data_IF_184379955817
#
_entry.id   IF_184379955817
#
_cell.length_a   1.000
_cell.length_b   1.000
_cell.length_c   1.000
_cell.angle_alpha   90.00
_cell.angle_beta   90.00
_cell.angle_gamma   90.00
#
_symmetry.space_group_name_H-M   'P 1'
#
loop_
_entity.id
_entity.type
_entity.pdbx_description
1 polymer ?
#
# COMPACT_ATOMS: atom_id res chain seq x y z
N UNK A 1 -17.09 3.56 -7.28
CA UNK A 1 -17.00 4.72 -7.32
C UNK A 1 -15.80 4.98 -7.06
N UNK A 2 -15.31 5.24 -5.67
CA UNK A 2 -13.72 5.74 -5.36
C UNK A 2 -12.67 4.33 -5.83
N UNK A 3 -13.09 3.22 -5.73
CA UNK A 3 -12.60 1.86 -6.22
C UNK A 3 -11.89 1.89 -7.53
N UNK A 4 -13.01 2.61 -8.44
CA UNK A 4 -12.59 1.77 -9.94
C UNK A 4 -11.57 3.42 -9.93
N UNK A 5 -11.62 4.79 -9.68
CA UNK A 5 -10.66 5.59 -9.10
C UNK A 5 -8.93 5.20 -9.13
N UNK A 6 -9.25 4.95 -8.08
CA UNK A 6 -7.76 4.47 -7.10
C UNK A 6 -7.24 3.62 -7.98
N UNK A 7 -8.03 2.52 -8.54
CA UNK A 7 -7.00 1.73 -8.91
C UNK A 7 -6.40 1.89 -10.29
N UNK A 8 -6.99 2.91 -10.80
CA UNK A 8 -6.48 3.31 -12.19
C UNK A 8 -4.82 4.21 -12.29
N UNK A 9 -5.48 5.01 -11.15
CA UNK A 9 -4.01 5.44 -10.65
C UNK A 9 -3.15 5.35 -10.12
N UNK A 10 -3.56 4.71 -8.77
CA UNK A 10 -2.45 3.72 -8.69
C UNK A 10 -1.72 3.16 -9.30
N UNK A 11 -2.64 2.40 -10.12
CA UNK A 11 -1.54 1.33 -11.42
C UNK A 11 -0.27 1.58 -11.87
N UNK A 12 -1.19 3.24 -12.43
CA UNK A 12 0.19 4.22 -12.88
C UNK A 12 1.98 4.11 -12.16
N UNK A 13 1.51 5.05 -11.04
CA UNK A 13 2.60 4.84 -10.11
C UNK A 13 3.45 3.38 -10.04
N UNK A 14 2.67 2.46 -9.43
CA UNK A 14 3.07 1.17 -9.38
C UNK A 14 3.77 0.47 -10.49
N UNK A 15 3.15 1.05 -11.89
CA UNK A 15 4.51 0.33 -12.82
C UNK A 15 5.46 1.19 -12.75
N UNK A 16 4.96 2.66 -12.83
CA UNK A 16 6.83 3.33 -12.68
C UNK A 16 7.74 2.94 -11.85
N UNK A 17 7.28 2.22 -10.67
CA UNK A 17 7.95 1.56 -9.41
C UNK A 17 8.63 0.73 -9.83
N UNK A 18 8.04 -0.49 -10.58
CA UNK A 18 8.18 -1.27 -11.14
C UNK A 18 9.74 -1.50 -12.12
N UNK A 19 8.87 -0.25 -13.24
CA UNK A 19 10.15 -0.22 -14.24
C UNK A 19 11.43 0.35 -13.82
N UNK A 20 11.33 1.59 -12.37
CA UNK A 20 12.55 2.04 -12.24
C UNK A 20 13.31 0.77 -11.19
N UNK A 21 12.69 -0.17 -10.38
CA UNK A 21 13.09 -1.07 -10.09
C UNK A 21 13.88 -2.15 -11.25
N UNK A 22 13.10 -2.66 -12.11
CA UNK A 22 13.28 -3.55 -12.87
C UNK A 22 14.27 -3.04 -13.98
N UNK A 23 14.72 -2.04 -14.14
CA UNK A 23 15.71 -1.41 -15.04
C UNK A 23 16.82 -1.01 -13.56
N UNK A 24 17.09 -1.11 -12.53
CA UNK A 24 17.94 -0.91 -11.54
C UNK A 24 18.16 0.43 -11.11
N UNK A 25 17.47 1.52 -11.58
CA UNK A 25 17.34 2.61 -11.50
C UNK A 25 16.94 3.12 -9.96
N UNK A 26 16.08 2.34 -9.47
CA UNK A 26 15.59 2.65 -7.97
C UNK A 26 16.99 1.87 -6.99
N UNK A 27 17.51 0.87 -7.45
CA UNK A 27 18.43 0.40 -6.77
C UNK A 27 19.98 1.29 -6.33
N UNK A 28 20.37 2.21 -7.91
CA UNK A 28 21.28 3.06 -7.86
C UNK A 28 20.86 4.14 -7.02
N UNK A 29 19.28 4.50 -6.53
CA UNK A 29 18.78 5.66 -6.00
C UNK A 29 19.34 5.19 -4.32
N UNK A 30 19.13 3.92 -4.29
CA UNK A 30 18.86 3.38 -2.58
C UNK A 30 20.73 3.74 -2.28
N UNK A 31 21.22 3.07 -3.14
CA UNK A 31 23.22 2.74 -3.08
C UNK A 31 23.03 4.40 -2.88
N UNK A 32 22.92 5.48 -3.74
CA UNK A 32 23.39 6.65 -3.39
C UNK A 32 22.73 7.19 -2.59
N UNK A 33 21.65 6.86 -1.50
CA UNK A 33 20.88 7.58 -0.28
C UNK A 33 21.87 6.97 0.36
N UNK A 34 21.68 5.62 0.41
CA UNK A 34 23.03 5.09 2.23
C UNK A 34 24.02 6.25 1.77
N UNK A 35 25.07 6.08 0.67
CA UNK A 35 26.27 6.55 0.70
C UNK A 35 26.02 8.42 1.25
N UNK A 36 24.91 8.71 1.36
CA UNK A 36 24.97 10.21 1.79
C UNK A 36 24.18 9.90 3.54
N UNK A 37 24.05 8.71 4.14
CA UNK A 37 23.23 8.69 5.07
C UNK A 37 23.79 9.31 6.20
N UNK A 38 25.15 9.18 6.48
CA UNK A 38 25.98 9.84 7.51
C UNK A 38 25.42 11.13 7.71
N UNK A 39 25.40 11.94 6.63
CA UNK A 39 24.98 13.44 6.17
C UNK A 39 23.79 13.83 6.59
N UNK A 40 22.57 13.57 6.03
CA UNK A 40 21.66 12.76 5.76
C UNK A 40 20.74 11.76 6.27
N UNK A 41 20.83 11.40 7.66
CA UNK A 41 20.16 10.80 8.70
C UNK A 41 18.67 10.68 7.83
N UNK A 42 17.68 9.93 8.33
CA UNK A 42 15.98 10.09 8.19
C UNK A 42 15.64 10.57 9.28
N UNK A 43 14.70 11.48 8.84
CA UNK A 43 13.70 12.06 9.51
C UNK A 43 12.36 11.26 10.23
N UNK A 44 11.61 12.08 10.90
CA UNK A 44 10.37 11.43 11.36
C UNK A 44 9.72 11.76 10.58
N UNK A 45 8.43 10.42 10.42
CA UNK A 45 7.57 10.74 9.23
C UNK A 45 6.11 10.49 9.84
N UNK A 46 5.92 10.81 11.36
CA UNK A 46 5.14 10.84 12.36
C UNK A 46 4.19 11.85 13.35
N UNK A 47 5.24 12.73 12.84
CA UNK A 47 4.91 13.95 13.41
C UNK A 47 4.03 15.53 13.06
N UNK A 48 3.56 14.47 12.01
CA UNK A 48 2.98 15.75 11.35
C UNK A 48 1.09 15.37 11.96
N UNK A 49 0.06 16.37 11.38
CA UNK A 49 -1.11 16.34 11.98
C UNK A 49 -1.70 15.19 12.26
N UNK A 50 -1.80 14.39 11.23
CA UNK A 50 -2.98 13.10 11.52
C UNK A 50 -1.96 12.31 12.22
N UNK A 51 -0.58 12.36 12.45
CA UNK A 51 -0.15 11.38 13.42
C UNK A 51 -0.68 11.50 14.90
N UNK A 52 -0.48 12.75 14.42
CA UNK A 52 -0.86 13.63 15.92
C UNK A 52 -2.23 13.12 16.95
N UNK A 53 -3.28 13.77 15.53
CA UNK A 53 -4.62 13.31 15.74
C UNK A 53 -4.38 11.51 16.19
N UNK A 54 -3.17 10.53 15.29
CA UNK A 54 -3.72 8.85 15.37
C UNK A 54 -3.24 8.79 16.87
N UNK A 55 -2.02 9.83 17.63
CA UNK A 55 -1.45 9.16 18.79
C UNK A 55 -3.12 9.16 19.72
N UNK A 56 -3.90 10.60 19.90
CA UNK A 56 -4.89 11.00 21.02
C UNK A 56 -5.74 9.57 20.54
N UNK A 57 -5.75 9.46 19.68
CA UNK A 57 -7.07 8.07 19.21
C UNK A 57 -6.55 6.79 19.64
N UNK A 58 -5.30 6.38 19.13
CA UNK A 58 -4.77 5.23 20.01
C UNK A 58 -4.86 5.38 21.54
N UNK A 59 -5.05 6.26 22.13
CA UNK A 59 -4.54 6.46 23.75
C UNK A 59 -6.19 6.26 24.19
N UNK A 60 -7.37 6.53 23.09
CA UNK A 60 -8.92 6.38 23.59
C UNK A 60 -9.44 5.21 23.34
N UNK A 61 -8.74 4.79 22.32
CA UNK A 61 -9.26 3.39 21.71
C UNK A 61 -9.65 2.06 22.72
N UNK A 62 -11.56 1.47 22.32
CA UNK A 62 -12.37 1.51 23.05
C UNK A 62 -12.52 -0.13 22.55
N UNK A 63 -11.41 -0.50 21.19
CA UNK A 63 -11.96 -1.67 20.55
C UNK A 63 -13.15 -1.85 19.53
N UNK A 64 -13.77 -0.71 19.84
CA UNK A 64 -14.67 -0.38 18.43
C UNK A 64 -14.06 -0.23 16.91
N UNK A 65 -14.34 -0.57 16.22
CA UNK A 65 -13.64 -0.32 14.32
C UNK A 65 -15.28 -0.12 13.80
N UNK A 66 -15.06 1.01 12.73
CA UNK A 66 -16.19 1.89 12.22
C UNK A 66 -15.17 1.28 10.78
N UNK A 67 -16.02 0.67 9.74
CA UNK A 67 -15.59 0.37 8.51
C UNK A 67 -16.13 1.04 7.32
N UNK A 68 -14.88 2.03 6.81
CA UNK A 68 -15.25 3.17 5.47
C UNK A 68 -14.95 2.98 4.65
N UNK A 69 -16.24 2.57 3.83
CA UNK A 69 -16.54 2.05 2.39
C UNK A 69 -15.90 2.57 1.21
N UNK A 70 -15.71 4.04 1.79
CA UNK A 70 -14.81 4.76 0.52
C UNK A 70 -12.97 4.59 0.73
N UNK A 71 -12.54 4.49 1.90
CA UNK A 71 -11.40 4.02 2.90
C UNK A 71 -11.26 2.40 2.13
N UNK A 72 -12.13 1.90 2.51
CA UNK A 72 -11.76 0.49 2.07
C UNK A 72 -11.50 0.31 0.52
N UNK A 73 -12.34 0.78 0.17
CA UNK A 73 -12.36 0.78 -1.64
C UNK A 73 -11.44 1.47 -2.34
N UNK A 74 -10.80 2.62 -1.76
CA UNK A 74 -9.39 3.28 -2.39
C UNK A 74 -8.27 2.20 -2.23
N UNK A 75 -8.61 1.41 -0.92
CA UNK A 75 -7.25 0.24 -0.33
C UNK A 75 -7.01 -0.91 -1.02
N UNK A 76 -8.08 -1.27 -1.42
CA UNK A 76 -8.64 -2.79 -1.93
C UNK A 76 -8.09 -2.05 -3.57
N UNK A 77 -8.61 -0.94 -4.42
CA UNK A 77 -8.25 -0.60 -5.34
C UNK A 77 -6.96 -0.99 -5.76
N UNK A 78 -5.87 -0.25 -4.78
CA UNK A 78 -4.49 -0.05 -4.79
C UNK A 78 -3.77 -1.39 -4.81
N UNK A 79 -4.53 -2.37 -3.84
CA UNK A 79 -3.72 -3.48 -3.82
C UNK A 79 -4.63 -4.50 -5.38
N UNK A 80 -5.13 -4.48 -6.07
CA UNK A 80 -5.63 -4.96 -7.19
C UNK A 80 -4.66 -4.63 -8.19
N UNK A 81 -4.56 -2.94 -8.43
CA UNK A 81 -3.61 -2.54 -9.21
C UNK A 81 -2.51 -3.45 -8.91
N UNK A 82 -1.60 -3.23 -7.65
CA UNK A 82 -0.51 -4.18 -7.62
C UNK A 82 -0.55 -5.71 -8.12
N UNK A 83 -1.52 -6.10 -7.90
CA UNK A 83 -1.75 -7.59 -7.99
C UNK A 83 -1.60 -7.33 -9.55
N UNK A 84 -2.18 -6.57 -10.70
CA UNK A 84 -2.18 -7.31 -12.08
C UNK A 84 -0.72 -6.10 -12.14
N UNK A 85 -0.35 -5.47 -12.31
CA UNK A 85 0.96 -5.43 -12.29
C UNK A 85 1.73 -6.18 -12.35
N UNK A 86 2.06 -7.19 -11.25
CA UNK A 86 3.22 -8.00 -10.85
C UNK A 86 2.77 -9.60 -12.27
N UNK A 87 1.32 -9.49 -11.71
CA UNK A 87 0.81 -10.75 -12.72
C UNK A 87 1.51 -10.28 -14.40
N UNK A 88 1.36 -9.02 -14.90
CA UNK A 88 1.45 -8.72 -16.35
C UNK A 88 3.08 -8.48 -16.66
N UNK A 89 3.80 -8.62 -15.59
CA UNK A 89 5.26 -9.02 -15.45
C UNK A 89 5.73 -10.38 -15.42
N UNK A 90 5.04 -11.20 -15.28
CA UNK A 90 5.35 -12.56 -14.81
C UNK A 90 5.34 -13.02 -13.71
N UNK A 91 5.19 -12.19 -12.48
CA UNK A 91 5.27 -12.88 -11.33
C UNK A 91 4.35 -14.04 -11.05
N UNK A 92 4.47 -14.96 -10.29
CA UNK A 92 4.20 -16.17 -9.83
C UNK A 92 2.74 -15.95 -9.03
N UNK A 93 1.98 -16.67 -8.92
CA UNK A 93 0.79 -16.55 -7.94
C UNK A 93 1.40 -16.40 -6.41
N UNK A 94 1.92 -16.96 -6.28
CA UNK A 94 2.54 -17.16 -4.80
C UNK A 94 2.99 -16.13 -4.13
N UNK A 95 3.93 -15.51 -4.93
CA UNK A 95 4.05 -14.32 -4.89
C UNK A 95 3.36 -13.23 -4.51
N UNK A 96 3.17 -13.01 -5.63
CA UNK A 96 1.56 -11.84 -6.30
C UNK A 96 0.91 -12.01 -4.74
N UNK A 97 0.49 -13.11 -4.29
CA UNK A 97 -0.35 -13.19 -3.03
C UNK A 97 0.26 -12.58 -1.88
N UNK A 98 1.45 -13.27 -1.42
CA UNK A 98 1.90 -12.72 -0.40
C UNK A 98 2.45 -11.07 -0.68
N UNK A 99 3.06 -10.94 -1.38
CA UNK A 99 3.62 -9.37 -1.66
C UNK A 99 2.61 -7.96 -1.66
N UNK A 100 1.40 -8.89 -2.00
CA UNK A 100 0.53 -7.63 -2.34
C UNK A 100 -0.57 -7.27 -1.22
N UNK A 101 -0.53 -8.86 -0.50
CA UNK A 101 -1.76 -8.93 0.16
C UNK A 101 -1.32 -9.25 1.85
N UNK A 102 -0.42 -10.98 1.72
CA UNK A 102 -0.60 -11.43 3.03
C UNK A 102 0.25 -10.37 3.97
N UNK A 103 1.74 -10.40 3.42
CA UNK A 103 2.78 -9.51 4.65
C UNK A 103 1.60 -8.12 4.82
N UNK A 104 1.14 -7.24 3.63
CA UNK A 104 0.80 -6.09 3.76
C UNK A 104 -0.63 -6.93 5.45
N UNK A 105 -1.51 -7.54 5.35
CA UNK A 105 -2.29 -7.67 6.48
C UNK A 105 -2.09 -8.35 7.37
N UNK A 106 -1.24 -9.49 7.38
CA UNK A 106 -0.90 -10.46 8.35
C UNK A 106 0.47 -10.03 9.30
N UNK A 107 1.01 -8.92 8.38
CA UNK A 107 2.26 -8.72 9.17
C UNK A 107 2.84 -6.76 9.35
N UNK A 108 2.48 -6.04 8.57
CA UNK A 108 2.84 -4.82 8.29
C UNK A 108 1.97 -3.96 8.88
N UNK A 109 0.61 -4.14 8.07
CA UNK A 109 -0.68 -3.32 9.16
C UNK A 109 -0.82 -3.45 10.69
N UNK A 110 -0.68 -4.64 11.12
CA UNK A 110 -0.62 -4.97 12.75
C UNK A 110 0.10 -3.62 13.25
N UNK A 111 1.55 -3.86 13.42
CA UNK A 111 2.30 -3.00 13.17
C UNK A 111 2.07 -0.93 13.36
N UNK A 112 1.53 -0.68 12.54
CA UNK A 112 1.35 0.73 12.33
C UNK A 112 -0.59 0.86 12.70
N UNK A 113 -1.21 -0.28 12.94
CA UNK A 113 -2.17 -0.25 14.02
C UNK A 113 -1.99 -0.31 15.44
N UNK A 114 -0.68 -0.61 15.89
CA UNK A 114 -0.54 -1.09 17.38
C UNK A 114 -0.17 0.83 17.34
N UNK A 115 0.78 1.05 16.23
CA UNK A 115 1.74 2.62 17.12
C UNK A 115 2.21 3.81 15.92
N UNK A 116 1.62 3.47 14.51
CA UNK A 116 1.29 4.06 13.66
C UNK A 116 2.21 4.04 12.37
N UNK A 117 2.61 4.66 11.40
CA UNK A 117 3.19 4.60 10.35
C UNK A 117 4.81 4.41 10.77
N UNK A 118 5.08 5.63 11.26
CA UNK A 118 6.84 5.35 11.84
C UNK A 118 7.05 3.93 12.57
N UNK A 119 6.11 3.34 12.93
CA UNK A 119 6.65 1.54 13.57
C UNK A 119 6.53 0.68 12.92
N UNK A 120 5.33 1.06 11.70
CA UNK A 120 5.64 0.27 10.68
C UNK A 120 6.73 0.30 9.84
N UNK A 121 6.97 1.43 9.41
CA UNK A 121 7.97 2.04 8.50
C UNK A 121 9.21 1.64 8.45
N UNK A 122 9.71 1.93 10.07
CA UNK A 122 10.97 2.12 10.74
C UNK A 122 11.50 1.06 11.20
N UNK A 123 10.64 0.53 11.37
CA UNK A 123 11.32 -1.47 11.67
C UNK A 123 11.19 -2.34 10.11
N UNK A 124 11.24 -1.40 9.40
CA UNK A 124 11.66 -2.13 8.20
C UNK A 124 13.33 -1.69 7.52
N UNK A 125 13.57 -2.72 6.57
CA UNK A 125 14.52 -2.50 6.34
C UNK A 125 15.13 -0.90 5.48
N UNK A 126 16.58 -0.56 5.52
CA UNK A 126 16.95 0.96 5.29
C UNK A 126 16.42 0.90 3.71
N UNK A 127 16.25 -0.09 2.79
CA UNK A 127 15.77 0.07 1.36
C UNK A 127 14.22 0.59 1.32
N UNK A 128 13.56 -0.43 2.01
CA UNK A 128 11.66 -0.38 2.62
C UNK A 128 11.44 1.17 2.84
N UNK A 129 12.73 1.58 3.94
CA UNK A 129 12.37 3.16 4.47
C UNK A 129 12.53 4.25 3.34
N UNK A 130 13.76 4.11 2.54
CA UNK A 130 13.98 4.90 1.47
C UNK A 130 13.32 4.94 0.72
N UNK A 131 12.57 3.24 0.36
CA UNK A 131 11.22 3.56 -0.97
C UNK A 131 9.83 3.96 -0.28
N UNK A 132 9.91 3.44 0.72
CA UNK A 132 8.56 4.45 1.55
C UNK A 132 8.32 6.08 1.42
N UNK A 133 9.53 6.25 1.73
CA UNK A 133 9.88 7.79 1.69
C UNK A 133 9.74 9.07 0.52
N UNK A 134 10.17 8.18 -0.46
CA UNK A 134 10.50 8.70 -1.87
C UNK A 134 9.54 8.27 -2.76
N UNK A 135 7.73 7.37 -1.97
CA UNK A 135 6.86 6.77 -3.17
C UNK A 135 5.50 7.12 -2.26
N UNK A 136 6.09 7.26 -1.10
CA UNK A 136 4.45 7.41 -0.83
C UNK A 136 3.86 9.12 -1.04
N UNK A 137 3.91 10.03 -1.10
CA UNK A 137 3.96 11.07 -1.89
C UNK A 137 3.69 11.09 -3.17
N UNK A 138 4.27 10.53 -3.76
CA UNK A 138 3.41 10.08 -5.53
C UNK A 138 2.14 9.54 -4.96
N UNK A 139 1.68 8.78 -4.36
CA UNK A 139 0.69 7.99 -4.53
C UNK A 139 -0.18 9.09 -3.56
N UNK A 140 -0.16 9.63 -2.68
CA UNK A 140 -0.73 11.04 -1.90
C UNK A 140 -1.40 12.01 -3.35
N UNK A 141 -0.32 12.48 -3.73
CA UNK A 141 -0.53 13.50 -5.19
C UNK A 141 -1.57 12.78 -5.94
N UNK A 142 -1.30 11.20 -6.77
CA UNK A 142 -1.79 10.88 -7.98
C UNK A 142 -3.21 11.07 -7.30
N UNK A 143 -3.87 10.11 -5.84
CA UNK A 143 -4.93 10.29 -5.38
C UNK A 143 -5.78 11.62 -5.44
N UNK A 144 -5.26 12.48 -4.92
CA UNK A 144 -5.82 13.72 -4.74
C UNK A 144 -6.13 14.44 -6.26
N UNK A 145 -5.18 14.85 -6.74
CA UNK A 145 -5.23 15.34 -8.06
C UNK A 145 -6.14 14.21 -9.32
N UNK A 146 -5.93 13.42 -9.30
CA UNK A 146 -6.86 12.93 -10.48
C UNK A 146 -7.60 11.79 -9.93
N UNK A 147 -7.90 11.17 -8.71
CA UNK A 147 -8.66 9.76 -8.26
C UNK A 147 -10.03 10.72 -7.41
N UNK A 148 -9.50 11.46 -6.66
CA UNK A 148 -11.15 12.45 -5.87
C UNK A 148 -11.54 13.23 -6.66
N UNK A 149 -10.88 14.22 -7.64
CA UNK A 149 -11.29 14.78 -8.45
C UNK A 149 -12.28 14.09 -9.82
N UNK A 150 -11.90 12.89 -10.34
CA UNK A 150 -12.65 11.86 -10.79
C UNK A 150 -13.81 12.05 -9.74
N UNK A 151 -13.95 11.58 -8.78
CA UNK A 151 -14.99 11.48 -7.95
C UNK A 151 -15.90 12.61 -7.85
N UNK A 152 -15.35 13.95 -7.34
CA UNK A 152 -16.30 15.05 -6.99
C UNK A 152 -16.74 15.05 -8.27
N UNK A 153 -15.86 14.71 -9.59
CA UNK A 153 -17.09 15.12 -11.01
C UNK A 153 -17.72 14.31 -11.43
N UNK A 154 -17.63 12.98 -10.69
CA UNK A 154 -18.58 11.84 -11.21
C UNK A 154 -18.21 11.60 -12.54
N UNK A 155 -16.74 11.44 -12.75
CA UNK A 155 -15.81 11.20 -14.55
C UNK A 155 -15.51 9.90 -14.03
N UNK A 156 -15.96 8.84 -13.24
CA UNK A 156 -15.08 7.55 -13.60
C UNK A 156 -15.35 6.87 -14.50
N UNK A 157 -13.77 6.50 -15.38
CA UNK A 157 -14.11 5.61 -16.37
C UNK A 157 -13.66 4.48 -16.21
N UNK A 158 -14.63 3.34 -17.21
CA UNK A 158 -14.50 2.00 -17.27
C UNK A 158 -14.80 1.24 -16.02
N UNK A 159 -15.93 1.98 -14.73
CA UNK A 159 -16.32 1.77 -13.19
C UNK A 159 -16.93 0.20 -13.64
N UNK A 160 -17.91 0.03 -14.50
CA UNK A 160 -18.68 -1.43 -14.79
C UNK A 160 -17.67 -1.86 -14.72
N UNK A 161 -16.71 -1.94 -15.72
CA UNK A 161 -15.22 -3.16 -16.05
C UNK A 161 -15.09 -3.43 -14.98
N UNK A 162 -14.01 -2.35 -14.39
CA UNK A 162 -13.35 -2.92 -13.58
C UNK A 162 -13.96 -2.97 -12.46
N UNK A 163 -15.24 -3.06 -11.82
CA UNK A 163 -15.57 -4.28 -11.04
C UNK A 163 -16.00 -5.36 -10.93
N UNK A 164 -16.24 -5.28 -12.06
CA UNK A 164 -16.65 -7.00 -12.91
C UNK A 164 -14.98 -7.36 -13.07
N UNK A 165 -14.47 -6.87 -13.61
CA UNK A 165 -12.87 -7.74 -13.22
C UNK A 165 -12.75 -8.01 -11.95
N UNK A 166 -12.68 -7.23 -10.48
CA UNK A 166 -12.66 -7.31 -9.57
C UNK A 166 -13.11 -8.32 -9.18
N UNK A 167 -14.63 -8.20 -8.96
CA UNK A 167 -15.09 -9.59 -8.48
C UNK A 167 -15.24 -11.13 -8.83
N UNK A 168 -14.99 -11.25 -10.75
CA UNK A 168 -14.39 -12.20 -11.06
C UNK A 168 -13.10 -12.76 -11.15
N UNK A 169 -11.96 -11.79 -10.41
CA UNK A 169 -10.56 -11.88 -10.61
C UNK A 169 -9.84 -13.34 -10.26
N UNK A 170 -9.04 -14.04 -10.61
CA UNK A 170 -8.54 -15.32 -10.04
C UNK A 170 -7.85 -15.21 -8.72
N UNK A 171 -6.70 -14.12 -8.79
CA UNK A 171 -6.58 -13.79 -6.69
C UNK A 171 -7.75 -14.39 -6.00
N UNK A 172 -8.62 -13.94 -5.79
CA UNK A 172 -9.69 -14.35 -4.79
C UNK A 172 -9.13 -16.18 -4.40
N UNK A 173 -8.78 -17.01 -5.51
CA UNK A 173 -9.21 -18.36 -5.10
C UNK A 173 -7.54 -18.75 -4.68
N UNK A 174 -7.16 -18.28 -5.13
CA UNK A 174 -5.44 -17.61 -4.99
C UNK A 174 -4.89 -17.66 -3.71
N UNK A 175 -5.77 -16.44 -3.29
CA UNK A 175 -5.46 -15.89 -1.51
C UNK A 175 -6.31 -16.75 -0.93
N UNK A 176 -7.38 -17.44 -1.18
CA UNK A 176 -7.81 -18.59 -0.59
C UNK A 176 -7.35 -19.76 -0.44
N UNK A 177 -6.50 -20.27 -1.17
CA UNK A 177 -5.84 -21.84 -1.22
C UNK A 177 -4.28 -20.88 -0.45
N UNK A 178 -3.79 -19.99 -0.50
CA UNK A 178 -2.70 -19.61 -0.08
C UNK A 178 -2.86 -19.16 1.92
N UNK A 179 -3.99 -18.78 2.08
CA UNK A 179 -4.51 -18.39 3.34
C UNK A 179 -4.53 -19.63 4.18
N UNK A 180 -4.88 -21.18 3.65
CA UNK A 180 -4.64 -22.25 4.54
C UNK A 180 -3.50 -22.59 4.51
N UNK A 181 -2.26 -21.72 4.26
CA UNK A 181 -0.88 -22.47 4.43
C UNK A 181 -0.65 -21.41 5.71
N UNK A 182 -1.16 -20.57 6.28
CA UNK A 182 -0.91 -18.96 6.96
C UNK A 182 -0.84 -19.78 8.26
N UNK A 183 0.38 -19.44 9.44
CA UNK A 183 -0.14 -19.68 10.51
C UNK A 183 -1.37 -19.55 11.39
N UNK A 184 -1.25 -20.54 12.53
CA UNK A 184 -2.70 -20.45 13.20
C UNK A 184 -2.75 -19.73 14.17
N UNK A 185 -1.82 -18.60 14.30
CA UNK A 185 -1.33 -17.37 15.17
C UNK A 185 -1.52 -16.13 14.75
N UNK A 186 -1.79 -15.36 14.87
CA UNK A 186 -2.16 -13.94 14.23
C UNK A 186 -0.66 -13.32 14.94
N UNK A 187 0.01 -12.25 14.43
CA UNK A 187 1.11 -11.81 14.74
C UNK A 187 0.62 -10.88 16.47
N UNK A 188 1.17 -11.13 17.76
CA UNK A 188 1.52 -10.25 18.33
C UNK A 188 2.18 -9.22 18.50
N UNK A 189 1.24 -7.74 18.28
CA UNK A 189 2.34 -6.76 18.51
C UNK A 189 1.39 -5.77 19.16
N UNK A 190 2.09 -5.98 20.05
CA UNK A 190 1.77 -4.73 21.69
C UNK A 190 2.10 -3.40 21.30
#
# INVERSE_FOLDING_TARGET
KESTAAYTTSGYIIEEVYDDVACGNEIRSVNNAVARHDRFPFGKIDQTYTWKVGEKVRAARDGNFIMNPFTAGSYVAMMMAQIDVLISHGHCYSEVANESVIESVDSLNPYMHARGVSYMVDNCSTTARLGSRKWAPRFDYILTEQAYVAVDDNKIKNEAKIMSEFKNHKIHEVLKVCSSMRPSVDIAVE
#
